data_IF_289557912825
#
_entry.id   IF_289557912825
#
_cell.length_a   1.000
_cell.length_b   1.000
_cell.length_c   1.000
_cell.angle_alpha   90.00
_cell.angle_beta   90.00
_cell.angle_gamma   90.00
#
_symmetry.space_group_name_H-M   'P 1'
#
loop_
_entity.id
_entity.type
_entity.pdbx_description
1 polymer ?
#
# COMPACT_ATOMS: atom_id res chain seq x y z
N UNK A 1 19.21 -25.27 3.30
CA UNK A 1 20.11 -25.91 4.08
C UNK A 1 21.43 -25.64 3.94
N UNK A 2 22.09 -24.61 4.77
CA UNK A 2 23.54 -24.75 5.00
C UNK A 2 24.51 -26.05 5.17
N UNK A 3 25.31 -26.06 4.31
CA UNK A 3 26.37 -26.90 4.24
C UNK A 3 27.60 -26.74 4.94
N UNK A 4 28.35 -27.33 5.95
CA UNK A 4 29.85 -27.16 6.44
C UNK A 4 30.65 -27.41 5.22
N UNK A 5 31.35 -26.86 5.08
CA UNK A 5 32.92 -27.36 4.40
C UNK A 5 33.89 -26.94 4.67
N UNK A 6 34.94 -27.99 5.37
CA UNK A 6 36.09 -27.49 5.51
C UNK A 6 37.21 -27.09 4.26
N UNK A 7 38.35 -26.30 4.84
CA UNK A 7 39.36 -25.75 3.24
C UNK A 7 40.35 -26.06 4.09
N UNK A 8 41.38 -26.23 3.41
CA UNK A 8 43.05 -26.32 3.81
C UNK A 8 43.77 -24.41 3.76
N UNK A 9 44.54 -24.54 4.27
CA UNK A 9 44.98 -23.64 4.51
C UNK A 9 45.59 -23.44 2.92
N UNK A 10 45.80 -22.41 1.74
CA UNK A 10 45.70 -22.20 0.71
C UNK A 10 45.28 -22.30 -0.27
N UNK A 11 43.50 -23.03 -0.40
CA UNK A 11 42.56 -23.47 -1.14
C UNK A 11 42.21 -21.89 -1.27
N UNK A 12 41.50 -22.05 -2.79
CA UNK A 12 40.73 -20.92 -3.28
C UNK A 12 39.47 -21.58 -3.09
N UNK A 13 38.35 -20.90 -2.69
CA UNK A 13 36.82 -21.31 -1.86
C UNK A 13 37.17 -20.46 -3.39
N UNK A 14 36.57 -19.63 -3.74
CA UNK A 14 36.41 -18.53 -5.26
C UNK A 14 37.43 -18.77 -5.90
N UNK A 15 37.08 -18.73 -7.12
CA UNK A 15 38.22 -18.16 -8.20
C UNK A 15 37.21 -16.96 -9.36
N UNK A 16 37.75 -16.02 -9.52
CA UNK A 16 37.59 -14.79 -10.16
C UNK A 16 37.19 -15.46 -11.40
N UNK A 17 35.93 -15.13 -12.01
CA UNK A 17 35.87 -15.37 -13.70
C UNK A 17 35.01 -16.59 -13.81
N UNK A 18 35.30 -17.14 -12.96
CA UNK A 18 34.14 -18.79 -12.65
C UNK A 18 32.78 -18.23 -12.55
N UNK A 19 31.30 -18.92 -12.85
CA UNK A 19 30.29 -18.64 -12.30
C UNK A 19 29.75 -19.58 -11.45
N UNK A 20 29.23 -18.58 -10.61
CA UNK A 20 29.27 -18.48 -9.15
C UNK A 20 27.55 -18.98 -8.49
N UNK A 21 27.31 -20.49 -8.20
CA UNK A 21 25.82 -21.23 -8.15
C UNK A 21 26.15 -21.07 -6.54
N UNK A 22 26.57 -20.55 -5.47
CA UNK A 22 27.24 -20.89 -4.34
C UNK A 22 27.10 -19.32 -3.34
N UNK A 23 26.73 -19.11 -2.41
CA UNK A 23 26.49 -18.18 -1.12
C UNK A 23 27.70 -18.67 -0.22
N UNK A 24 28.58 -18.10 0.31
CA UNK A 24 29.30 -18.40 1.73
C UNK A 24 29.36 -17.53 2.82
N UNK A 25 29.47 -18.23 3.84
CA UNK A 25 29.63 -17.21 5.42
C UNK A 25 31.18 -17.85 5.48
N UNK A 26 31.74 -16.92 5.91
CA UNK A 26 33.29 -17.78 6.96
C UNK A 26 33.00 -18.07 8.20
N UNK A 27 33.00 -18.77 8.50
CA UNK A 27 32.52 -19.66 10.04
C UNK A 27 33.72 -19.50 10.76
N UNK A 28 34.71 -20.11 10.46
CA UNK A 28 36.25 -20.12 11.13
C UNK A 28 37.40 -19.92 9.61
N UNK A 29 38.70 -19.01 10.00
CA UNK A 29 39.77 -19.19 9.47
C UNK A 29 39.76 -17.91 8.88
N UNK A 30 40.83 -17.55 8.57
CA UNK A 30 41.16 -16.28 7.66
C UNK A 30 41.02 -16.19 6.46
N UNK A 31 40.91 -15.40 5.61
CA UNK A 31 40.86 -15.14 4.33
C UNK A 31 41.35 -14.31 3.53
N UNK A 32 41.62 -14.16 1.94
CA UNK A 32 42.12 -13.02 1.24
C UNK A 32 41.25 -12.87 0.31
N UNK A 33 41.10 -11.92 -0.41
CA UNK A 33 40.37 -11.28 -1.38
C UNK A 33 41.33 -10.88 -2.39
N UNK A 34 41.37 -11.31 -3.56
CA UNK A 34 42.46 -11.69 -4.61
C UNK A 34 41.30 -10.89 -6.37
N UNK A 35 42.04 -10.06 -6.68
CA UNK A 35 41.86 -9.40 -7.84
C UNK A 35 42.92 -9.43 -9.05
N UNK A 36 42.97 -9.67 -10.12
CA UNK A 36 43.79 -9.58 -11.54
C UNK A 36 45.15 -9.66 -10.74
N UNK A 37 45.00 -10.96 -9.71
CA UNK A 37 46.71 -11.42 -8.95
C UNK A 37 46.81 -10.19 -7.88
N UNK A 38 45.90 -9.33 -7.33
CA UNK A 38 46.34 -8.16 -6.46
C UNK A 38 45.47 -8.80 -5.33
N UNK A 39 45.86 -8.77 -4.66
CA UNK A 39 45.32 -8.88 -2.58
C UNK A 39 44.78 -7.59 -2.39
N UNK A 40 43.03 -7.37 -2.73
CA UNK A 40 42.91 -5.94 -2.08
C UNK A 40 41.93 -6.35 -0.50
N UNK A 41 42.25 -7.07 0.00
CA UNK A 41 42.12 -6.84 1.27
C UNK A 41 41.78 -8.28 2.09
N UNK A 42 41.74 -8.29 3.43
CA UNK A 42 41.57 -10.04 4.78
C UNK A 42 40.10 -9.91 4.96
N UNK A 43 40.13 -11.14 5.89
CA UNK A 43 39.05 -11.11 6.71
C UNK A 43 38.99 -12.38 6.85
N UNK A 44 38.18 -12.35 8.76
CA UNK A 44 38.13 -13.39 9.27
C UNK A 44 36.60 -13.97 9.55
N UNK A 45 36.34 -14.75 10.23
CA UNK A 45 34.51 -15.39 10.61
C UNK A 45 33.40 -13.93 10.59
N UNK A 46 32.31 -14.30 10.15
CA UNK A 46 31.20 -13.86 10.09
C UNK A 46 30.68 -13.18 9.24
N UNK A 47 31.41 -13.20 7.90
CA UNK A 47 31.59 -12.15 6.71
C UNK A 47 30.63 -13.49 5.22
N UNK A 48 29.86 -12.45 5.17
CA UNK A 48 28.87 -13.19 3.98
C UNK A 48 29.86 -13.02 2.99
N UNK A 49 30.38 -13.84 1.75
CA UNK A 49 31.03 -13.50 0.32
C UNK A 49 30.18 -14.22 -0.85
N UNK A 50 30.54 -14.27 -2.40
CA UNK A 50 30.23 -14.60 -3.37
C UNK A 50 28.30 -14.42 -3.97
N UNK A 51 28.34 -13.59 -2.52
CA UNK A 51 25.95 -13.43 -3.22
C UNK A 51 26.25 -12.31 -4.36
N UNK A 52 27.10 -11.75 -5.19
CA UNK A 52 27.04 -11.12 -5.93
C UNK A 52 26.44 -11.62 -7.56
N UNK A 53 27.36 -12.90 -7.30
CA UNK A 53 27.16 -13.70 -8.74
C UNK A 53 25.89 -14.26 -8.69
N UNK A 54 25.43 -14.71 -7.16
CA UNK A 54 23.50 -15.10 -7.60
C UNK A 54 22.72 -14.00 -7.76
N UNK A 55 22.87 -12.60 -7.43
CA UNK A 55 21.84 -11.54 -7.75
C UNK A 55 21.91 -11.19 -8.80
N UNK A 56 23.22 -10.84 -9.89
CA UNK A 56 23.25 -10.50 -10.79
C UNK A 56 23.64 -11.36 -12.29
N UNK A 57 23.60 -12.46 -11.91
CA UNK A 57 23.90 -13.56 -12.89
C UNK A 57 25.40 -13.22 -13.40
N UNK A 58 25.97 -12.60 -12.60
CA UNK A 58 27.52 -12.49 -13.30
C UNK A 58 28.46 -13.23 -12.92
N UNK A 59 29.81 -13.82 -13.78
CA UNK A 59 30.72 -14.41 -13.33
C UNK A 59 31.75 -13.66 -11.68
N UNK A 60 32.13 -14.48 -11.47
CA UNK A 60 32.76 -14.30 -9.44
C UNK A 60 33.70 -12.86 -10.42
N UNK A 61 33.50 -12.04 -9.34
CA UNK A 61 34.34 -10.87 -9.55
C UNK A 61 35.47 -10.86 -8.73
N UNK A 62 35.65 -11.84 -8.23
CA UNK A 62 37.34 -11.66 -7.61
C UNK A 62 37.31 -13.20 -6.64
N UNK A 63 38.56 -13.59 -6.55
CA UNK A 63 38.99 -14.86 -6.22
C UNK A 63 38.96 -14.57 -4.52
N UNK A 64 39.11 -15.78 -3.87
CA UNK A 64 38.73 -15.77 -2.44
C UNK A 64 39.31 -17.01 -2.01
N UNK A 65 41.21 -16.77 -1.40
CA UNK A 65 41.92 -17.62 -0.58
C UNK A 65 41.74 -17.89 0.89
N UNK A 66 41.62 -19.11 1.49
CA UNK A 66 42.04 -19.22 2.69
C UNK A 66 43.33 -19.18 3.11
N UNK A 67 43.62 -18.20 4.33
CA UNK A 67 45.38 -18.41 4.44
C UNK A 67 45.73 -19.09 5.36
N UNK A 68 44.48 -19.64 6.07
CA UNK A 68 44.39 -20.58 7.79
C UNK A 68 43.83 -21.96 6.90
N UNK A 69 44.04 -22.92 7.99
CA UNK A 69 42.79 -23.92 7.94
C UNK A 69 41.64 -23.22 8.58
N UNK A 70 40.28 -23.46 7.74
CA UNK A 70 39.28 -22.64 7.59
C UNK A 70 37.73 -23.49 7.33
N UNK A 71 36.84 -22.81 8.11
CA UNK A 71 35.44 -23.76 7.91
C UNK A 71 34.60 -22.51 6.77
N UNK A 72 33.74 -22.95 6.30
CA UNK A 72 32.67 -22.11 5.40
C UNK A 72 31.39 -22.98 5.68
N UNK A 73 30.22 -21.95 5.85
CA UNK A 73 28.85 -22.24 5.57
C UNK A 73 28.76 -22.14 4.35
N UNK A 74 28.39 -22.82 3.24
CA UNK A 74 27.83 -22.56 1.91
C UNK A 74 26.35 -23.11 1.77
N UNK A 75 25.52 -22.26 0.88
CA UNK A 75 23.86 -22.23 0.66
C UNK A 75 24.21 -22.42 -1.40
N UNK A 76 23.67 -23.06 -1.83
CA UNK A 76 23.00 -22.84 -2.95
C UNK A 76 22.27 -22.13 -3.75
N UNK A 77 22.46 -21.65 -4.89
CA UNK A 77 21.52 -20.26 -5.05
C UNK A 77 20.05 -20.95 -5.33
N UNK A 78 19.48 -22.37 -5.23
CA UNK A 78 18.32 -22.46 -5.49
C UNK A 78 17.80 -22.41 -4.21
N UNK A 79 18.22 -22.44 -3.24
CA UNK A 79 17.93 -22.34 -1.89
C UNK A 79 17.93 -20.58 -1.57
N UNK A 80 18.63 -19.72 -1.85
CA UNK A 80 18.97 -18.43 -1.52
C UNK A 80 18.32 -17.61 -2.14
N UNK A 81 17.36 -18.11 -3.88
CA UNK A 81 16.41 -17.74 -4.75
C UNK A 81 15.45 -17.84 -3.82
N UNK A 82 15.13 -19.35 -3.04
CA UNK A 82 13.68 -19.74 -2.42
C UNK A 82 13.31 -18.69 -0.94
N UNK A 83 14.68 -18.59 -0.15
CA UNK A 83 14.24 -17.52 0.59
C UNK A 83 14.23 -15.81 0.84
N UNK A 84 14.60 -15.66 -0.74
CA UNK A 84 14.39 -14.02 -1.17
C UNK A 84 13.19 -14.16 -1.66
N UNK A 85 12.27 -15.62 -2.43
CA UNK A 85 11.25 -14.81 -3.11
C UNK A 85 10.45 -15.54 -2.15
N UNK A 86 10.70 -16.30 -0.83
CA UNK A 86 9.72 -16.86 -0.15
C UNK A 86 9.53 -15.12 0.86
N UNK A 87 10.25 -14.07 1.26
CA UNK A 87 9.60 -12.97 1.80
C UNK A 87 8.83 -12.40 1.33
N UNK A 88 9.45 -12.24 -0.35
CA UNK A 88 8.95 -11.28 -1.07
C UNK A 88 7.29 -11.78 -1.58
N UNK A 89 6.86 -13.25 -1.38
CA UNK A 89 5.77 -13.94 -1.65
C UNK A 89 5.08 -13.53 -0.50
N UNK A 90 5.40 -14.00 0.75
CA UNK A 90 4.64 -13.88 1.71
C UNK A 90 4.24 -12.27 1.89
N UNK A 91 4.82 -11.23 1.58
CA UNK A 91 4.54 -9.86 1.69
C UNK A 91 3.52 -9.44 0.84
N UNK A 92 3.64 -10.11 -0.09
CA UNK A 92 2.36 -9.83 -1.54
C UNK A 92 1.25 -10.75 -1.02
N UNK A 93 1.34 -11.92 -0.31
CA UNK A 93 0.15 -12.64 0.04
C UNK A 93 -0.45 -12.04 1.00
N UNK A 94 0.18 -11.71 1.90
CA UNK A 94 -0.28 -10.54 2.88
C UNK A 94 -1.25 -9.04 2.13
N UNK A 95 0.00 -8.26 1.63
CA UNK A 95 -1.34 -7.14 0.83
C UNK A 95 -2.30 -7.87 0.17
N UNK A 96 -1.97 -8.84 -0.79
CA UNK A 96 -3.42 -9.32 -1.49
C UNK A 96 -4.88 -9.88 -0.54
N UNK A 97 -4.28 -10.48 0.67
CA UNK A 97 -5.42 -10.84 1.69
C UNK A 97 -5.43 -9.71 2.29
N UNK A 98 -5.00 -8.87 2.71
CA UNK A 98 -5.59 -7.48 3.15
C UNK A 98 -6.77 -6.48 2.05
N UNK A 99 -6.09 -6.55 0.55
CA UNK A 99 -7.39 -6.52 -0.29
C UNK A 99 -8.55 -6.93 -0.68
N UNK A 100 -8.56 -8.89 -0.49
CA UNK A 100 -9.14 -9.40 -0.89
C UNK A 100 -10.53 -9.19 0.32
N UNK A 101 -9.99 -8.93 1.87
CA UNK A 101 -10.60 -8.37 3.06
C UNK A 101 -11.59 -7.35 3.40
N UNK A 102 -11.33 -5.94 2.17
CA UNK A 102 -12.07 -4.85 1.95
C UNK A 102 -13.18 -5.27 1.41
N UNK A 103 -14.37 -4.79 1.76
CA UNK A 103 -15.39 -5.35 1.17
C UNK A 103 -15.59 -4.13 0.18
N UNK A 104 -15.06 -4.76 -1.10
CA UNK A 104 -14.92 -3.52 -1.65
C UNK A 104 -15.33 -4.38 -3.28
N UNK A 105 -16.60 -4.60 -3.79
CA UNK A 105 -17.17 -5.38 -5.20
C UNK A 105 -16.19 -5.37 -5.51
N UNK A 106 -15.46 -4.22 -6.43
CA UNK A 106 -14.49 -4.34 -7.94
C UNK A 106 -13.63 -5.43 -7.44
N UNK A 107 -12.81 -5.31 -6.09
CA UNK A 107 -11.87 -6.03 -5.78
C UNK A 107 -12.23 -7.96 -6.67
N UNK A 108 -13.20 -7.77 -6.13
CA UNK A 108 -13.49 -9.27 -6.26
C UNK A 108 -13.58 -9.77 -7.73
N UNK A 109 -13.80 -8.87 -8.56
CA UNK A 109 -13.49 -9.04 -10.20
C UNK A 109 -12.12 -9.02 -10.65
N UNK A 110 -10.97 -8.92 -9.77
CA UNK A 110 -9.81 -8.43 -9.98
C UNK A 110 -8.94 -10.02 -9.92
N UNK A 111 -7.90 -10.46 -10.81
CA UNK A 111 -7.46 -11.50 -10.56
C UNK A 111 -6.29 -11.48 -9.32
N UNK A 112 -5.52 -12.64 -8.83
CA UNK A 112 -4.78 -12.23 -7.79
C UNK A 112 -3.25 -11.68 -8.38
N UNK A 113 -3.20 -11.38 -9.58
CA UNK A 113 -1.67 -11.13 -10.47
C UNK A 113 -2.71 -9.70 -10.47
N UNK A 114 -3.06 -9.08 -10.94
CA UNK A 114 -3.89 -7.52 -10.85
C UNK A 114 -3.67 -7.29 -9.44
N UNK A 115 -4.45 -7.86 -8.48
CA UNK A 115 -3.96 -7.52 -7.39
C UNK A 115 -3.01 -7.29 -6.98
N UNK A 116 -2.01 -7.92 -6.91
CA UNK A 116 -0.40 -8.47 -6.77
C UNK A 116 0.33 -6.90 -7.42
N UNK A 117 0.02 -6.75 -8.73
CA UNK A 117 0.25 -5.30 -9.28
C UNK A 117 0.07 -4.33 -8.72
N UNK A 118 -1.55 -4.31 -8.15
CA UNK A 118 -2.30 -2.88 -7.61
C UNK A 118 -1.13 -2.74 -6.18
N UNK A 119 -1.31 -4.16 -5.25
CA UNK A 119 -0.78 -4.23 -4.04
C UNK A 119 0.97 -3.20 -3.68
N UNK A 120 1.20 -3.59 -5.68
CA UNK A 120 2.73 -2.68 -5.44
C UNK A 120 2.98 -1.30 -5.92
N UNK A 121 1.84 -0.99 -6.06
CA UNK A 121 1.78 0.98 -6.36
C UNK A 121 0.59 1.42 -5.52
N UNK A 122 0.01 0.83 -5.27
CA UNK A 122 -0.85 1.09 -3.55
C UNK A 122 -0.30 2.16 -2.58
N UNK A 123 -0.98 3.38 -2.55
CA UNK A 123 -0.19 4.43 -1.23
C UNK A 123 -1.59 4.58 -0.33
N UNK A 124 -1.51 4.40 1.17
CA UNK A 124 -1.96 4.70 2.19
C UNK A 124 -1.72 6.51 2.09
N UNK A 125 -2.74 6.99 2.34
CA UNK A 125 -3.26 8.64 2.60
C UNK A 125 -3.94 8.85 3.78
N UNK A 126 -3.55 9.53 4.25
CA UNK A 126 -4.52 9.76 5.54
C UNK A 126 -4.54 11.61 5.61
N UNK A 127 -6.23 11.76 5.54
CA UNK A 127 -6.99 12.81 5.34
C UNK A 127 -7.45 13.54 6.40
N UNK A 128 -7.36 14.83 7.08
CA UNK A 128 -7.62 15.06 8.41
C UNK A 128 -8.93 15.75 7.92
N UNK A 129 -10.07 15.87 9.16
CA UNK A 129 -11.33 16.68 8.94
C UNK A 129 -11.24 17.57 7.91
N UNK A 130 -12.27 17.62 6.75
CA UNK A 130 -12.22 19.25 6.02
C UNK A 130 -11.92 19.15 5.09
N UNK A 131 -10.75 18.35 5.33
CA UNK A 131 -10.00 18.42 3.92
C UNK A 131 -10.34 18.11 2.62
N UNK A 132 -10.06 18.71 2.01
CA UNK A 132 -10.73 18.42 0.66
C UNK A 132 -9.44 17.42 -0.24
N UNK A 133 -10.17 16.22 -0.42
CA UNK A 133 -9.02 15.02 -1.34
C UNK A 133 -8.74 14.88 -2.99
N UNK A 134 -10.11 15.73 -3.57
CA UNK A 134 -10.25 16.14 -5.18
C UNK A 134 -11.42 17.20 -4.76
N UNK A 135 -11.01 18.30 -5.83
CA UNK A 135 -12.02 19.41 -6.30
C UNK A 135 -12.47 19.38 -7.30
N UNK A 136 -13.46 19.34 -7.32
CA UNK A 136 -14.17 19.53 -9.24
C UNK A 136 -13.75 20.33 -9.43
N UNK A 137 -13.73 19.79 -11.33
CA UNK A 137 -13.06 20.40 -12.31
C UNK A 137 -11.63 20.65 -12.38
N UNK A 138 -11.15 20.03 -10.97
CA UNK A 138 -9.70 19.70 -11.52
C UNK A 138 -9.04 18.53 -11.96
N UNK A 139 -7.91 18.96 -12.73
CA UNK A 139 -7.28 17.37 -13.56
C UNK A 139 -7.02 16.53 -12.71
N UNK A 140 -8.04 14.52 -12.63
CA UNK A 140 -7.19 14.23 -11.80
C UNK A 140 -6.59 12.67 -12.74
N UNK A 141 -5.59 12.37 -11.76
CA UNK A 141 -4.54 11.25 -12.20
C UNK A 141 -5.19 9.61 -11.04
N UNK A 142 -5.36 10.60 -10.16
CA UNK A 142 -5.32 9.52 -9.21
C UNK A 142 -6.78 8.66 -8.64
N UNK A 143 -6.83 7.48 -8.61
CA UNK A 143 -7.82 6.21 -7.92
C UNK A 143 -8.09 6.30 -6.38
N UNK A 144 -9.32 6.42 -5.71
CA UNK A 144 -9.29 6.22 -4.31
C UNK A 144 -10.50 4.92 -3.88
N UNK A 145 -9.41 4.46 -2.82
CA UNK A 145 -10.39 3.43 -1.77
C UNK A 145 -10.59 3.65 -0.81
N UNK A 146 -11.48 3.85 -0.38
CA UNK A 146 -12.14 4.21 1.64
C UNK A 146 -11.34 3.13 2.27
N UNK A 147 -10.05 2.84 3.18
CA UNK A 147 -10.13 2.01 3.96
C UNK A 147 -10.35 2.15 5.68
N UNK A 148 -10.91 3.18 6.17
CA UNK A 148 -11.35 3.41 6.79
C UNK A 148 -11.79 5.16 7.18
N UNK A 149 -12.92 5.63 8.26
CA UNK A 149 -13.24 6.51 7.95
C UNK A 149 -14.95 7.05 6.49
N UNK A 150 -15.32 8.14 6.31
CA UNK A 150 -15.98 8.88 5.75
C UNK A 150 -15.41 10.21 4.84
N UNK A 151 -16.15 10.13 3.83
CA UNK A 151 -16.24 11.49 2.83
C UNK A 151 -17.84 11.95 2.33
N UNK A 152 -17.87 13.29 2.36
CA UNK A 152 -19.07 13.92 1.80
C UNK A 152 -18.51 13.89 0.02
N UNK A 153 -19.49 13.89 -0.96
CA UNK A 153 -19.52 13.87 -1.96
C UNK A 153 -20.31 15.79 -2.19
N UNK A 154 -19.39 17.04 -2.60
CA UNK A 154 -20.83 17.54 -3.41
C UNK A 154 -20.39 18.05 -4.71
N UNK A 155 -21.11 18.69 -5.49
CA UNK A 155 -21.02 19.27 -6.87
C UNK A 155 -21.23 20.63 -6.93
N UNK A 156 -20.55 21.39 -7.21
CA UNK A 156 -21.24 22.86 -7.72
C UNK A 156 -22.02 22.66 -8.89
N UNK A 157 -23.41 23.42 -8.69
CA UNK A 157 -24.10 24.12 -9.33
C UNK A 157 -23.73 25.09 -10.18
N UNK A 158 -23.86 24.65 -11.70
CA UNK A 158 -23.88 25.83 -12.73
C UNK A 158 -24.46 27.23 -12.69
N UNK A 159 -23.50 28.32 -12.30
CA UNK A 159 -24.32 29.24 -12.31
C UNK A 159 -24.74 29.57 -10.92
N UNK A 160 -24.52 28.62 -10.06
CA UNK A 160 -24.90 29.15 -8.19
C UNK A 160 -23.63 28.92 -7.91
N UNK A 161 -23.83 29.94 -6.40
CA UNK A 161 -22.86 29.60 -5.29
C UNK A 161 -23.00 28.67 -4.62
N UNK A 162 -24.33 27.50 -4.93
CA UNK A 162 -24.46 26.40 -3.91
C UNK A 162 -23.81 25.35 -4.36
N UNK A 163 -23.48 24.42 -3.25
CA UNK A 163 -23.12 23.19 -3.76
C UNK A 163 -24.71 22.18 -3.52
N UNK A 164 -24.38 21.52 -4.24
CA UNK A 164 -25.68 19.97 -4.43
C UNK A 164 -24.81 19.03 -3.51
N UNK A 165 -25.39 18.46 -1.65
CA UNK A 165 -24.86 17.46 -1.35
C UNK A 165 -25.35 16.04 -2.05
N UNK A 166 -24.43 15.05 -2.38
CA UNK A 166 -24.69 14.35 -3.27
C UNK A 166 -24.05 12.78 -2.36
N UNK A 167 -24.74 13.05 -0.87
CA UNK A 167 -24.41 11.90 -0.21
C UNK A 167 -22.61 12.04 0.62
N UNK A 168 -22.54 10.51 1.17
CA UNK A 168 -21.45 10.55 1.80
C UNK A 168 -20.71 9.03 1.23
N UNK A 169 -19.68 8.50 1.23
CA UNK A 169 -18.87 7.73 1.02
C UNK A 169 -18.05 7.06 2.41
N UNK A 170 -17.96 5.84 2.40
CA UNK A 170 -18.13 5.42 4.13
C UNK A 170 -16.67 4.21 3.37
N UNK A 171 -16.23 3.53 4.09
CA UNK A 171 -15.29 2.16 4.23
C UNK A 171 -15.56 1.15 2.79
N UNK A 172 -14.80 0.77 2.10
CA UNK A 172 -15.19 0.11 1.14
C UNK A 172 -15.94 0.55 0.06
N UNK A 173 -16.29 1.83 0.08
CA UNK A 173 -16.56 2.80 -1.17
C UNK A 173 -15.41 3.25 -2.09
N UNK A 174 -15.50 3.57 -2.95
CA UNK A 174 -14.25 4.84 -3.98
C UNK A 174 -14.65 5.73 -4.29
N UNK A 175 -13.85 6.28 -5.28
CA UNK A 175 -13.78 7.43 -6.09
C UNK A 175 -13.20 7.94 -6.60
N UNK A 176 -12.85 9.10 -8.00
CA UNK A 176 -12.38 9.49 -8.49
C UNK A 176 -12.08 8.64 -10.08
N UNK A 177 -12.73 7.58 -9.70
CA UNK A 177 -12.79 6.30 -11.15
C UNK A 177 -13.25 7.10 -12.59
N UNK A 178 -14.04 8.43 -12.35
CA UNK A 178 -14.50 9.05 -13.75
C UNK A 178 -13.48 9.76 -14.36
N UNK A 179 -12.57 10.38 -13.92
CA UNK A 179 -11.49 10.92 -14.46
C UNK A 179 -10.55 9.93 -14.80
N UNK A 180 -10.33 9.44 -14.65
CA UNK A 180 -9.32 8.09 -15.42
C UNK A 180 -9.70 7.40 -16.32
N UNK A 181 -11.23 6.86 -15.98
CA UNK A 181 -12.55 6.16 -17.10
C UNK A 181 -12.41 6.81 -18.59
N UNK A 182 -12.79 7.94 -18.50
CA UNK A 182 -13.31 9.09 -19.18
C UNK A 182 -12.79 10.26 -19.92
N UNK A 183 -11.35 10.32 -19.05
CA UNK A 183 -10.52 11.01 -18.93
C UNK A 183 -11.12 12.54 -19.28
N UNK A 184 -11.90 12.79 -17.91
CA UNK A 184 -12.35 14.68 -17.74
C UNK A 184 -11.67 14.21 -16.36
N UNK A 185 -12.15 16.00 -16.60
CA UNK A 185 -11.69 16.77 -14.98
C UNK A 185 -12.83 15.81 -13.76
N UNK A 186 -12.22 16.07 -12.77
CA UNK A 186 -12.82 15.53 -11.01
C UNK A 186 -14.48 16.01 -11.47
N UNK A 187 -15.68 15.53 -11.41
CA UNK A 187 -16.90 15.46 -11.55
C UNK A 187 -17.76 15.82 -10.24
N UNK A 188 -17.20 16.16 -9.22
CA UNK A 188 -17.73 16.49 -7.78
C UNK A 188 -15.96 16.99 -6.89
N UNK A 189 -16.57 17.63 -5.94
CA UNK A 189 -15.31 17.99 -4.85
C UNK A 189 -15.54 16.72 -3.59
N UNK A 190 -14.68 16.33 -3.60
CA UNK A 190 -14.73 14.94 -1.94
C UNK A 190 -14.39 15.84 -0.91
N UNK A 191 -14.77 15.77 0.43
CA UNK A 191 -14.70 16.00 1.38
C UNK A 191 -14.13 15.56 2.74
N UNK A 192 -12.80 14.90 3.47
CA UNK A 192 -12.63 14.02 4.41
C UNK A 192 -14.01 14.45 6.10
N UNK A 193 -14.46 13.11 6.28
CA UNK A 193 -15.51 13.79 7.47
C UNK A 193 -14.70 13.53 8.52
N UNK A 194 -15.28 13.97 10.09
CA UNK A 194 -14.05 13.50 11.12
C UNK A 194 -15.02 12.00 11.52
N UNK A 195 -13.45 11.82 11.83
CA UNK A 195 -12.25 11.97 12.85
C UNK A 195 -10.91 12.24 11.48
N UNK A 196 -11.73 12.31 10.60
CA UNK A 196 -10.66 11.76 9.20
C UNK A 196 -10.83 10.79 8.43
N UNK A 197 -9.75 10.49 7.23
CA UNK A 197 -9.98 9.31 6.38
C UNK A 197 -8.69 8.65 6.17
N UNK A 198 -8.80 7.18 6.08
CA UNK A 198 -7.85 6.48 5.50
C UNK A 198 -8.11 6.62 4.09
N UNK A 199 -7.53 6.69 2.97
CA UNK A 199 -7.29 6.14 1.27
C UNK A 199 -6.19 5.32 1.22
N UNK A 200 -6.33 3.77 0.51
CA UNK A 200 -5.62 3.51 -0.68
C UNK A 200 -5.80 4.23 -1.78
N UNK A 201 -4.68 4.63 -2.14
CA UNK A 201 -4.52 5.86 -3.38
C UNK A 201 -3.64 5.09 -4.60
N UNK A 202 -4.40 4.90 -5.35
CA UNK A 202 -3.80 4.38 -7.04
C UNK A 202 -3.56 5.12 -8.47
N UNK A 203 -2.68 5.38 -8.62
CA UNK A 203 -2.29 6.43 -9.99
C UNK A 203 -3.00 5.50 -11.20
N UNK A 204 -2.94 6.46 -12.22
CA UNK A 204 -3.62 6.20 -13.05
C UNK A 204 -3.03 4.68 -14.24
N UNK A 205 -1.68 4.64 -13.85
CA UNK A 205 -1.09 3.83 -15.20
C UNK A 205 -1.18 2.75 -14.74
N UNK A 206 -1.10 2.26 -13.13
CA UNK A 206 -1.40 1.33 -12.22
C UNK A 206 -2.69 1.13 -12.50
N UNK A 207 -3.72 2.16 -12.17
CA UNK A 207 -5.43 1.60 -12.53
C UNK A 207 -5.60 1.29 -13.24
N UNK A 208 -5.18 1.52 -14.55
CA UNK A 208 -5.88 0.99 -16.26
C UNK A 208 -5.28 -0.28 -16.19
N UNK A 209 -4.32 -0.83 -15.67
CA UNK A 209 -3.46 -2.13 -16.03
C UNK A 209 -4.32 -3.21 -15.42
N UNK A 210 -5.11 -2.47 -13.64
CA UNK A 210 -5.51 -3.42 -13.30
C UNK A 210 -7.23 -3.36 -13.28
N UNK A 211 -7.84 -2.53 -13.97
CA UNK A 211 -9.23 -1.81 -13.98
C UNK A 211 -9.75 -1.85 -15.36
N UNK A 212 -8.61 -2.36 -16.55
CA UNK A 212 -9.28 -1.06 -17.68
C UNK A 212 -10.22 -1.98 -18.26
N UNK A 213 -10.55 -3.47 -17.88
CA UNK A 213 -11.54 -4.55 -18.17
C UNK A 213 -12.53 -4.54 -17.65
N UNK A 214 -12.60 -3.14 -16.67
CA UNK A 214 -14.09 -3.33 -15.83
C UNK A 214 -15.27 -2.49 -16.07
N UNK A 215 -16.19 -3.22 -16.46
CA UNK A 215 -17.32 -2.15 -17.02
C UNK A 215 -18.37 -1.51 -16.09
N UNK A 216 -18.20 -1.75 -14.55
CA UNK A 216 -18.75 -1.47 -13.39
C UNK A 216 -18.41 0.05 -13.36
N UNK A 217 -17.11 0.51 -13.40
CA UNK A 217 -16.06 1.32 -13.67
C UNK A 217 -16.56 2.90 -14.15
N UNK A 218 -17.19 2.14 -15.68
CA UNK A 218 -17.67 3.24 -16.47
C UNK A 218 -18.79 3.81 -16.46
N UNK A 219 -20.02 2.57 -15.80
CA UNK A 219 -21.25 2.87 -15.49
C UNK A 219 -21.45 3.91 -13.88
N UNK A 220 -21.27 3.62 -13.00
CA UNK A 220 -21.12 4.45 -12.00
C UNK A 220 -21.51 5.84 -11.76
N UNK A 221 -22.62 5.98 -11.83
CA UNK A 221 -23.29 7.69 -11.49
C UNK A 221 -23.43 8.04 -9.51
N UNK A 222 -22.63 9.33 -9.75
CA UNK A 222 -22.69 9.70 -8.21
C UNK A 222 -24.48 10.15 -8.07
N UNK A 223 -24.85 9.62 -6.78
CA UNK A 223 -26.22 9.92 -6.49
C UNK A 223 -26.63 11.84 -6.73
N UNK A 224 -27.11 11.81 -7.72
CA UNK A 224 -28.04 13.11 -7.43
C UNK A 224 -29.14 13.52 -6.99
N UNK A 225 -29.09 13.99 -5.70
CA UNK A 225 -30.05 14.78 -4.88
C UNK A 225 -31.60 14.54 -6.06
N UNK A 226 -32.75 13.85 -5.51
CA UNK A 226 -33.64 14.66 -6.53
C UNK A 226 -33.80 15.98 -6.16
N UNK A 227 -34.01 17.34 -6.93
CA UNK A 227 -34.22 18.42 -6.80
C UNK A 227 -35.01 18.88 -5.75
N UNK A 228 -34.89 19.61 -5.26
CA UNK A 228 -35.85 20.33 -3.97
C UNK A 228 -37.23 19.93 -3.78
N UNK A 229 -37.97 18.64 -3.54
CA UNK A 229 -39.11 19.32 -2.84
C UNK A 229 -38.78 18.72 -1.03
N UNK A 230 -39.48 19.96 -0.28
CA UNK A 230 -39.59 20.25 0.97
C UNK A 230 -40.47 18.64 1.56
N UNK A 231 -39.60 17.77 2.05
CA UNK A 231 -39.92 16.67 2.81
C UNK A 231 -39.78 17.19 4.10
N UNK A 232 -40.94 17.04 4.62
CA UNK A 232 -41.02 16.99 6.14
C UNK A 232 -40.30 15.99 6.68
N UNK A 233 -39.49 16.73 8.00
CA UNK A 233 -39.14 15.68 9.03
C UNK A 233 -39.75 14.66 9.69
N UNK A 234 -38.77 13.06 9.16
CA UNK A 234 -39.31 11.92 9.81
C UNK A 234 -38.59 11.97 11.71
N UNK A 235 -38.61 13.10 12.09
CA UNK A 235 -38.05 12.90 13.28
C UNK A 235 -39.11 13.34 14.36
N UNK A 236 -40.36 12.38 14.63
CA UNK A 236 -41.40 12.89 15.37
C UNK A 236 -41.36 10.80 15.67
N UNK A 237 -40.96 10.47 16.60
CA UNK A 237 -40.84 9.31 17.35
C UNK A 237 -39.80 8.85 17.73
N UNK A 238 -39.26 9.81 18.92
CA UNK A 238 -39.02 9.82 20.43
C UNK A 238 -39.96 10.45 21.68
N UNK A 239 -41.30 9.52 22.15
CA UNK A 239 -42.54 10.11 23.05
C UNK A 239 -41.33 10.51 24.20
N UNK A 240 -41.68 12.18 24.09
CA UNK A 240 -41.85 12.63 25.31
C UNK A 240 -43.12 11.91 26.41
N UNK A 241 -43.09 11.34 26.97
CA UNK A 241 -43.38 10.98 28.11
C UNK A 241 -43.93 12.72 29.21
N UNK A 242 -44.61 13.24 29.17
CA UNK A 242 -45.22 14.51 29.82
C UNK A 242 -46.18 13.98 31.14
N UNK A 243 -46.07 14.49 32.09
CA UNK A 243 -47.04 14.56 33.41
C UNK A 243 -46.19 15.52 34.50
N UNK A 244 -46.33 16.89 34.20
CA UNK A 244 -47.23 17.30 34.97
C UNK A 244 -47.50 17.87 36.75
N UNK A 245 -46.90 18.57 37.09
CA UNK A 245 -47.45 19.06 38.29
C UNK A 245 -46.45 20.82 38.48
N UNK A 246 -46.96 21.52 38.15
CA UNK A 246 -48.43 23.06 38.26
C UNK A 246 -47.28 23.73 39.33
N UNK A 247 -47.77 25.02 39.10
CA UNK A 247 -47.54 26.28 39.62
C UNK A 247 -47.38 26.21 41.41
N UNK A 248 -46.66 26.95 41.78
CA UNK A 248 -46.97 28.26 42.77
C UNK A 248 -45.57 29.24 43.39
N UNK A 249 -45.80 30.82 43.53
CA UNK A 249 -45.74 31.69 44.23
C UNK A 249 -44.32 32.23 43.59
N UNK A 250 -44.41 33.56 43.54
CA UNK A 250 -43.54 34.39 43.52
C UNK A 250 -42.37 34.98 44.10
N UNK A 251 -41.89 35.96 44.37
CA UNK A 251 -40.84 36.47 43.89
C UNK A 251 -39.75 37.25 44.76
N UNK A 252 -38.44 37.28 44.64
CA UNK A 252 -37.24 38.00 45.95
C UNK A 252 -36.25 38.64 44.48
N UNK A 253 -36.23 39.79 44.47
CA UNK A 253 -35.49 40.76 43.66
C UNK A 253 -34.16 40.72 45.08
N UNK A 254 -33.36 41.22 44.09
CA UNK A 254 -32.08 42.01 44.60
C UNK A 254 -31.03 42.23 44.00
N UNK A 255 -30.81 43.81 43.51
CA UNK A 255 -29.43 44.32 42.70
C UNK A 255 -28.15 44.04 43.80
N UNK A 256 -27.18 43.73 42.57
CA UNK A 256 -26.16 44.51 42.58
C UNK A 256 -25.32 44.11 41.71
#
# INVERSE_FOLDING_TARGET
MFIIKEEEQGTFIIKEGEQGDHLYVSAEGQFEVHKQGNVLGSFGSGRVFGELALLYKVKRNASIRATTQAKVWVLNREVFKQVIISSSIQETKEKIKYLRSVPLPILKQLSDDNLAEMANFLVVKLYGTGTKIVEQDENGDEFFIISGGSVRITKRVPGSLEQEDCGVLVRGDYFGEQALVHQVPRQATITALSPGVECLVLERGPFEKCFGGIQELKEKKYPSLPSHQPKQSKYSSLGLMKSDCASDILPINWCA
#
